data_IF_996562283909
#
_entry.id   IF_996562283909
#
_cell.length_a   1.000
_cell.length_b   1.000
_cell.length_c   1.000
_cell.angle_alpha   90.00
_cell.angle_beta   90.00
_cell.angle_gamma   90.00
#
_symmetry.space_group_name_H-M   'P 1'
#
loop_
_entity.id
_entity.type
_entity.pdbx_description
1 polymer ?
#
# COMPACT_ATOMS: atom_id res chain seq x y z
N UNK A 1 5.32 -39.01 49.15
CA UNK A 1 5.82 -39.45 47.82
C UNK A 1 4.48 -40.01 47.04
N UNK A 2 3.59 -40.85 47.62
CA UNK A 2 2.33 -41.41 47.49
C UNK A 2 1.77 -39.75 47.23
N UNK A 3 1.66 -38.90 47.87
CA UNK A 3 0.24 -37.92 48.10
C UNK A 3 1.09 -37.26 46.43
N UNK A 4 1.92 -36.73 46.50
CA UNK A 4 2.48 -35.39 45.36
C UNK A 4 2.23 -36.91 43.97
N UNK A 5 2.50 -37.89 43.78
CA UNK A 5 1.93 -39.14 42.89
C UNK A 5 0.40 -38.57 42.22
N UNK A 6 -0.25 -38.58 42.99
CA UNK A 6 -2.03 -38.89 43.41
C UNK A 6 -2.17 -37.26 42.71
N UNK A 7 -1.87 -36.41 43.07
CA UNK A 7 -1.99 -35.18 42.68
C UNK A 7 -1.35 -34.89 41.08
N UNK A 8 -0.22 -35.23 40.94
CA UNK A 8 0.56 -34.87 39.71
C UNK A 8 -0.82 -35.29 38.84
N UNK A 9 -1.08 -36.77 39.04
CA UNK A 9 -2.05 -37.66 37.78
C UNK A 9 -3.05 -36.80 37.88
N UNK A 10 -3.98 -36.38 39.22
CA UNK A 10 -4.89 -35.82 39.19
C UNK A 10 -5.00 -34.49 38.40
N UNK A 11 -3.72 -33.41 38.43
CA UNK A 11 -3.88 -32.56 37.46
C UNK A 11 -3.50 -32.82 36.25
N UNK A 12 -2.82 -33.97 36.02
CA UNK A 12 -2.69 -34.19 34.19
C UNK A 12 -4.00 -34.38 33.62
N UNK A 13 -4.73 -35.80 34.51
CA UNK A 13 -5.67 -35.82 33.60
C UNK A 13 -7.33 -34.56 33.91
N UNK A 14 -7.06 -33.44 34.63
CA UNK A 14 -8.05 -32.23 34.05
C UNK A 14 -7.22 -31.52 33.22
N UNK A 15 -6.00 -31.43 32.84
CA UNK A 15 -5.60 -30.60 31.85
C UNK A 15 -6.14 -30.99 30.52
N UNK A 16 -5.77 -32.59 30.53
CA UNK A 16 -6.69 -33.34 29.17
C UNK A 16 -8.16 -33.38 28.74
N UNK A 17 -8.72 -33.01 30.23
CA UNK A 17 -10.06 -33.00 29.40
C UNK A 17 -10.88 -31.10 29.36
N UNK A 18 -9.43 -30.50 29.59
CA UNK A 18 -10.09 -29.20 29.37
C UNK A 18 -9.74 -28.58 28.02
N UNK A 19 -9.16 -29.64 27.26
CA UNK A 19 -8.94 -29.30 26.06
C UNK A 19 -9.79 -29.91 25.27
N UNK A 20 -10.79 -28.72 25.06
CA UNK A 20 -11.82 -28.66 23.84
C UNK A 20 -11.19 -28.11 22.79
N UNK A 21 -11.36 -28.93 21.81
CA UNK A 21 -10.98 -28.92 20.74
C UNK A 21 -11.69 -28.66 19.24
N UNK A 22 -11.71 -26.93 19.17
CA UNK A 22 -12.75 -26.65 18.21
C UNK A 22 -12.83 -27.12 16.68
N UNK A 23 -13.28 -28.27 16.31
CA UNK A 23 -13.74 -28.71 14.55
C UNK A 23 -14.12 -27.75 13.90
N UNK A 24 -13.94 -26.91 12.79
CA UNK A 24 -14.38 -25.94 11.75
C UNK A 24 -15.29 -26.77 10.93
N UNK A 25 -16.28 -26.83 10.51
CA UNK A 25 -17.81 -27.23 9.81
C UNK A 25 -16.73 -26.97 8.49
N UNK A 26 -16.17 -27.26 7.75
CA UNK A 26 -15.30 -27.43 6.57
C UNK A 26 -17.16 -27.69 5.09
N UNK A 27 -17.42 -27.24 4.65
CA UNK A 27 -18.19 -27.17 3.59
C UNK A 27 -17.42 -28.47 2.32
N UNK A 28 -18.56 -29.13 1.57
CA UNK A 28 -17.75 -30.38 0.64
C UNK A 28 -16.98 -29.09 -0.43
N UNK A 29 -15.99 -29.61 -0.83
CA UNK A 29 -14.89 -28.76 -1.82
C UNK A 29 -14.61 -27.36 -1.20
N UNK A 30 -14.31 -27.35 0.60
CA UNK A 30 -13.96 -26.46 1.26
C UNK A 30 -12.77 -26.80 1.72
N UNK A 31 -11.80 -25.97 1.36
CA UNK A 31 -10.27 -26.31 1.56
C UNK A 31 -9.79 -25.10 3.13
N UNK A 32 -9.17 -26.04 3.76
CA UNK A 32 -8.72 -25.35 5.28
C UNK A 32 -7.97 -24.46 5.22
N UNK A 33 -7.00 -24.52 4.31
CA UNK A 33 -6.16 -23.21 3.92
C UNK A 33 -6.59 -22.10 3.21
N UNK A 34 -7.63 -22.35 2.44
CA UNK A 34 -7.88 -21.13 1.73
C UNK A 34 -9.01 -20.38 2.29
N UNK A 35 -9.45 -19.03 2.22
CA UNK A 35 -9.99 -18.09 3.44
C UNK A 35 -10.86 -18.16 2.08
N UNK A 36 -12.41 -18.20 2.45
CA UNK A 36 -13.38 -17.48 1.30
C UNK A 36 -12.75 -15.93 0.76
N UNK A 37 -12.92 -16.26 -0.66
CA UNK A 37 -12.89 -14.80 -1.45
C UNK A 37 -13.47 -14.12 -0.61
N UNK A 38 -13.28 -12.85 -0.73
CA UNK A 38 -13.94 -11.41 -0.12
C UNK A 38 -14.93 -10.98 -1.56
N UNK A 39 -16.12 -10.48 -1.50
CA UNK A 39 -17.12 -10.19 -2.64
C UNK A 39 -16.29 -9.28 -3.05
N UNK A 40 -16.50 -9.19 -4.80
CA UNK A 40 -15.85 -8.29 -5.50
C UNK A 40 -16.32 -6.64 -5.54
N UNK A 41 -15.01 -5.95 -5.44
CA UNK A 41 -16.04 -4.64 -5.21
C UNK A 41 -17.06 -3.97 -6.54
N UNK A 42 -17.56 -3.14 -5.63
CA UNK A 42 -18.63 -2.94 -6.80
C UNK A 42 -17.99 -2.03 -7.92
N UNK A 43 -18.84 -1.67 -9.16
CA UNK A 43 -18.42 -1.56 -10.52
C UNK A 43 -18.09 0.29 -9.90
N UNK A 44 -17.06 0.98 -10.60
CA UNK A 44 -16.81 2.34 -10.30
C UNK A 44 -17.73 3.37 -11.22
N UNK A 45 -18.03 3.90 -10.35
CA UNK A 45 -19.59 5.15 -10.83
C UNK A 45 -18.92 6.03 -11.92
N UNK A 46 -19.89 5.89 -13.06
CA UNK A 46 -19.45 6.32 -14.18
C UNK A 46 -19.93 7.84 -13.73
N UNK A 47 -19.44 8.80 -13.14
CA UNK A 47 -20.00 10.32 -12.86
C UNK A 47 -19.64 11.10 -14.57
N UNK A 48 -20.39 11.80 -14.98
CA UNK A 48 -20.69 12.07 -16.47
C UNK A 48 -19.99 13.23 -16.06
N UNK A 49 -18.63 14.39 -16.59
CA UNK A 49 -18.04 15.13 -16.53
C UNK A 49 -19.28 16.65 -16.59
N UNK A 50 -19.03 17.65 -16.18
CA UNK A 50 -19.83 18.57 -15.76
C UNK A 50 -19.81 19.46 -17.30
N UNK A 51 -21.13 19.37 -18.03
CA UNK A 51 -20.69 20.45 -19.34
C UNK A 51 -20.35 21.90 -19.03
N UNK A 52 -19.35 22.55 -19.61
CA UNK A 52 -19.27 24.29 -19.16
C UNK A 52 -20.02 24.88 -19.85
N UNK A 53 -20.97 25.61 -19.58
CA UNK A 53 -21.71 26.43 -19.42
C UNK A 53 -21.04 27.65 -20.22
N UNK A 54 -21.76 28.02 -21.51
CA UNK A 54 -20.79 28.60 -22.11
C UNK A 54 -21.14 30.57 -21.36
N UNK A 55 -21.70 30.66 -20.47
CA UNK A 55 -22.12 32.29 -20.43
C UNK A 55 -21.64 32.24 -18.53
N UNK A 56 -20.99 31.08 -18.33
CA UNK A 56 -20.66 30.97 -16.87
C UNK A 56 -19.28 31.71 -17.11
N UNK A 57 -19.29 32.49 -15.77
CA UNK A 57 -17.86 33.36 -15.21
C UNK A 57 -16.70 32.46 -15.13
N UNK A 58 -15.38 32.76 -15.61
CA UNK A 58 -14.18 31.96 -15.57
C UNK A 58 -13.90 31.49 -13.94
N UNK A 59 -14.07 30.51 -13.44
CA UNK A 59 -13.65 30.21 -12.54
C UNK A 59 -12.12 30.62 -12.31
N UNK A 60 -11.51 31.19 -11.25
CA UNK A 60 -10.26 31.31 -10.45
C UNK A 60 -10.23 30.14 -10.62
N UNK A 61 -8.99 29.13 -10.98
CA UNK A 61 -8.09 28.50 -10.03
C UNK A 61 -7.30 28.77 -8.77
N UNK A 62 -7.50 28.77 -8.03
CA UNK A 62 -6.06 28.70 -6.75
C UNK A 62 -5.05 27.17 -6.42
N UNK A 63 -5.39 26.47 -7.79
CA UNK A 63 -4.53 25.86 -7.67
C UNK A 63 -3.13 25.72 -7.62
N UNK A 64 -2.16 25.51 -6.98
CA UNK A 64 -0.51 25.70 -7.25
C UNK A 64 0.01 25.22 -8.59
N UNK A 65 1.07 25.76 -9.56
CA UNK A 65 0.66 25.39 -10.59
C UNK A 65 1.60 23.87 -10.91
N UNK A 66 1.18 23.37 -11.84
CA UNK A 66 1.64 21.16 -11.96
C UNK A 66 3.75 21.64 -11.61
N UNK A 67 3.77 20.59 -11.15
CA UNK A 67 5.02 20.54 -10.66
C UNK A 67 5.83 20.34 -11.80
N UNK A 68 7.05 21.05 -12.41
CA UNK A 68 7.58 20.10 -13.28
C UNK A 68 7.82 19.03 -13.40
N UNK A 69 7.88 17.59 -14.64
CA UNK A 69 8.00 16.77 -14.81
C UNK A 69 9.45 16.62 -14.31
N UNK A 70 10.19 15.47 -14.41
CA UNK A 70 11.44 14.69 -13.68
C UNK A 70 11.96 14.77 -15.26
N UNK A 71 11.59 15.08 -16.85
CA UNK A 71 12.41 15.42 -17.66
C UNK A 71 12.75 16.73 -17.51
N UNK A 72 11.37 17.74 -17.55
CA UNK A 72 11.94 19.45 -17.09
C UNK A 72 13.12 19.46 -16.06
N UNK A 73 13.10 19.01 -15.15
CA UNK A 73 14.06 19.35 -13.50
C UNK A 73 15.35 18.59 -14.53
N UNK A 74 15.30 17.44 -15.03
CA UNK A 74 16.88 16.90 -15.45
C UNK A 74 17.75 18.40 -16.11
N UNK A 75 16.53 18.84 -17.59
CA UNK A 75 17.15 19.40 -18.20
C UNK A 75 17.26 21.01 -18.14
N UNK A 76 16.77 21.84 -17.09
CA UNK A 76 17.10 22.32 -16.02
C UNK A 76 18.48 22.54 -15.32
N UNK A 77 18.37 21.48 -14.78
CA UNK A 77 19.85 20.55 -14.02
C UNK A 77 20.88 20.31 -14.67
N UNK A 78 20.98 20.09 -16.05
CA UNK A 78 21.52 20.33 -17.31
C UNK A 78 22.09 21.62 -17.68
N UNK A 79 21.29 22.11 -17.73
CA UNK A 79 21.57 24.15 -17.91
C UNK A 79 22.01 24.82 -16.88
N UNK A 80 22.34 24.42 -15.25
CA UNK A 80 22.44 24.70 -14.39
C UNK A 80 23.98 24.42 -14.15
N UNK A 81 23.93 23.47 -14.66
CA UNK A 81 25.30 22.90 -14.36
C UNK A 81 26.38 23.21 -15.73
N UNK A 82 25.63 23.30 -16.91
CA UNK A 82 26.65 24.12 -18.28
C UNK A 82 26.90 25.33 -18.16
N UNK A 83 26.45 26.23 -17.37
CA UNK A 83 26.38 27.72 -16.62
C UNK A 83 27.17 27.52 -15.91
N UNK A 84 27.18 26.33 -14.62
CA UNK A 84 28.92 26.24 -13.87
C UNK A 84 29.81 26.04 -14.66
N UNK A 85 30.09 25.48 -15.68
CA UNK A 85 31.22 25.16 -16.54
C UNK A 85 31.54 23.46 -16.03
N UNK A 86 30.57 23.32 -15.49
CA UNK A 86 30.99 21.31 -15.29
C UNK A 86 31.60 21.16 -16.53
N UNK A 87 31.97 19.82 -16.64
CA UNK A 87 32.57 18.93 -17.89
C UNK A 87 31.17 18.13 -17.89
N UNK A 88 31.53 17.08 -19.08
CA UNK A 88 30.01 16.53 -19.36
C UNK A 88 29.68 15.27 -18.58
N UNK A 89 30.66 14.97 -17.47
CA UNK A 89 30.73 13.66 -16.45
C UNK A 89 30.40 14.31 -15.36
N UNK A 90 30.49 15.26 -14.91
CA UNK A 90 30.41 16.01 -13.90
C UNK A 90 29.07 16.71 -13.46
N UNK A 91 28.46 17.27 -15.23
CA UNK A 91 27.15 17.69 -15.48
C UNK A 91 26.39 16.00 -15.28
N UNK A 92 26.38 15.13 -16.09
CA UNK A 92 26.03 14.28 -15.51
C UNK A 92 25.57 13.39 -14.13
N UNK A 93 26.82 13.62 -13.36
CA UNK A 93 26.47 13.30 -11.97
C UNK A 93 25.68 13.96 -10.99
N UNK A 94 25.95 15.64 -11.91
CA UNK A 94 25.05 17.21 -11.21
C UNK A 94 23.69 16.63 -11.05
N UNK A 95 23.30 16.79 -12.58
CA UNK A 95 21.81 16.41 -12.99
C UNK A 95 21.21 15.47 -12.25
N UNK A 96 21.57 14.11 -12.56
CA UNK A 96 21.24 13.06 -11.16
C UNK A 96 20.90 13.38 -9.80
N UNK A 97 21.62 13.86 -9.18
CA UNK A 97 21.49 14.71 -8.24
C UNK A 97 19.92 15.76 -8.19
N UNK A 98 20.62 16.51 -8.63
CA UNK A 98 19.36 17.64 -8.32
C UNK A 98 18.27 17.21 -9.44
N UNK A 99 17.91 16.93 -9.89
CA UNK A 99 16.25 16.35 -10.15
C UNK A 99 15.65 14.85 -9.62
N UNK A 100 16.40 14.58 -8.69
CA UNK A 100 15.95 13.66 -7.48
C UNK A 100 14.87 14.94 -6.50
#
# INVERSE_FOLDING_TARGET
MKHASIILSAVAAAAILASAASAQVLPPGGSQFNPPIPAPPPPPKIEVPVVPQMDAPPTRSYAPPPRPSFGDRITKCLDDAAASGLGPNERAAYSRSCAN
#
